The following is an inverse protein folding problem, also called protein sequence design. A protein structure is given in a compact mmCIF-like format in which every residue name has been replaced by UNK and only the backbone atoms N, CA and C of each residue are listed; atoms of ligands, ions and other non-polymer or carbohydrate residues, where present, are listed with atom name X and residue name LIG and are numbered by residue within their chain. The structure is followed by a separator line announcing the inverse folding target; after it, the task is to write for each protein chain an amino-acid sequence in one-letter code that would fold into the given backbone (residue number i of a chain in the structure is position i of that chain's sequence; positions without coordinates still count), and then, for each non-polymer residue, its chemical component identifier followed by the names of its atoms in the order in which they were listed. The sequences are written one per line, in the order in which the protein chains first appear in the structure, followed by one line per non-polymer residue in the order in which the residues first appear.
data_IF_841781044541
#
_entry.id   IF_841781044541
#
_cell.length_a   1.000
_cell.length_b   1.000
_cell.length_c   1.000
_cell.angle_alpha   90.00
_cell.angle_beta   90.00
_cell.angle_gamma   90.00
#
_symmetry.space_group_name_H-M   'P 1'
#
loop_
_entity.id
_entity.type
_entity.pdbx_description
1 polymer ?
#
# COMPACT_ATOMS: atom_id res chain seq x y z
N UNK A 1 4.33 4.21 -8.23
CA UNK A 1 4.40 3.69 -7.20
C UNK A 1 5.45 2.25 -7.42
N UNK A 2 6.52 2.47 -6.88
CA UNK A 2 7.71 1.90 -7.02
C UNK A 2 7.60 0.40 -6.14
N UNK A 3 6.74 0.30 -5.47
CA UNK A 3 6.31 -0.70 -4.58
C UNK A 3 5.39 -1.34 -5.47
N UNK A 4 5.23 -3.01 -5.15
CA UNK A 4 3.80 -3.62 -5.72
C UNK A 4 3.35 -4.29 -4.64
N UNK A 5 3.73 -3.92 -3.12
CA UNK A 5 3.76 -4.63 -2.40
C UNK A 5 2.61 -3.64 -1.44
N UNK A 6 1.40 -4.63 -0.82
CA UNK A 6 0.13 -3.91 0.21
C UNK A 6 0.94 -4.15 1.78
N UNK A 7 0.58 -2.77 2.41
CA UNK A 7 0.87 -2.96 4.08
C UNK A 7 -0.67 -2.48 4.63
N UNK A 8 -0.95 -3.40 5.90
CA UNK A 8 -2.32 -3.61 6.51
C UNK A 8 -2.03 -2.85 7.88
N UNK A 9 -2.86 -1.71 8.12
CA UNK A 9 -2.47 -1.77 9.49
C UNK A 9 -4.05 -1.81 10.62
N UNK A 10 -3.95 -1.52 11.83
CA UNK A 10 -5.08 -1.09 13.26
C UNK A 10 -4.85 0.07 13.22
N UNK A 11 -5.87 0.97 12.68
CA UNK A 11 -6.48 2.35 12.50
C UNK A 11 -6.65 2.76 14.18
N UNK A 12 -6.35 1.86 15.10
CA UNK A 12 -7.17 2.17 16.74
C UNK A 12 -6.07 2.66 17.66
N UNK A 13 -5.11 3.74 18.11
CA UNK A 13 -4.19 3.46 18.69
C UNK A 13 -5.01 4.15 20.19
N UNK A 14 -4.44 3.16 21.32
CA UNK A 14 -5.44 3.61 22.16
C UNK A 14 -7.12 3.72 22.33
N UNK A 15 -7.47 3.49 21.86
CA UNK A 15 -9.01 3.52 21.59
C UNK A 15 -9.54 4.78 20.21
N UNK A 16 -8.72 5.21 20.37
CA UNK A 16 -8.68 6.60 19.24
C UNK A 16 -8.48 5.77 17.56
N UNK A 17 -9.61 6.01 16.48
CA UNK A 17 -9.57 5.68 15.49
C UNK A 17 -9.00 6.73 14.96
N UNK A 18 -8.06 6.69 14.13
CA UNK A 18 -7.14 7.51 13.04
C UNK A 18 -7.77 7.30 11.36
N UNK A 19 -8.27 8.40 10.66
CA UNK A 19 -8.85 8.20 9.43
C UNK A 19 -7.26 9.08 8.63
N UNK A 20 -7.17 8.12 7.43
CA UNK A 20 -5.93 9.00 6.42
C UNK A 20 -6.82 9.33 5.43
N UNK A 21 -6.09 10.04 4.55
CA UNK A 21 -6.05 10.85 3.05
C UNK A 21 -4.67 10.63 3.09
N UNK A 22 -4.35 10.56 1.39
CA UNK A 22 -3.42 10.42 0.83
C UNK A 22 -2.68 10.96 0.50
N UNK A 23 -1.20 11.98 1.76
CA UNK A 23 -1.03 13.10 1.38
C UNK A 23 0.29 13.49 0.49
N UNK A 24 0.64 12.99 0.01
CA UNK A 24 2.22 12.59 -0.87
C UNK A 24 3.04 11.88 -1.07
N UNK A 25 4.22 11.92 -2.10
CA UNK A 25 5.36 10.78 -1.43
C UNK A 25 6.80 11.48 -0.71
N UNK A 26 7.13 10.88 -0.07
CA UNK A 26 8.77 10.93 0.36
C UNK A 26 9.23 9.46 0.08
N UNK A 27 10.17 9.78 -0.33
CA UNK A 27 11.30 9.24 -0.29
C UNK A 27 10.91 7.76 -1.30
N UNK A 28 10.17 8.30 -2.51
CA UNK A 28 9.44 7.65 -3.11
C UNK A 28 8.42 6.80 -2.62
N UNK A 29 8.06 6.63 -1.41
CA UNK A 29 6.69 6.22 -0.81
C UNK A 29 6.04 6.83 -0.21
N UNK A 30 4.78 6.85 -0.36
CA UNK A 30 3.45 7.16 -0.04
C UNK A 30 3.73 7.24 1.15
N UNK A 31 3.00 8.54 1.75
CA UNK A 31 2.42 9.28 2.95
C UNK A 31 1.23 9.30 2.91
N UNK A 32 0.89 9.42 4.32
CA UNK A 32 -0.60 9.50 5.00
C UNK A 32 -0.69 10.81 5.86
N UNK A 33 -1.59 11.56 5.86
CA UNK A 33 -2.23 12.68 6.35
C UNK A 33 -3.07 12.23 7.30
N UNK A 34 -3.08 12.15 9.12
CA UNK A 34 -4.72 11.97 9.59
C UNK A 34 -5.51 12.66 9.73
N UNK A 35 -7.07 12.55 9.71
CA UNK A 35 -7.82 14.07 9.45
C UNK A 35 -7.89 14.35 11.33
N UNK A 36 -7.28 13.43 12.05
CA UNK A 36 -7.47 14.13 13.48
C UNK A 36 -6.79 15.01 14.01
N UNK A 37 -5.55 14.82 13.21
CA UNK A 37 -4.20 15.59 14.27
C UNK A 37 -3.39 16.78 12.91
N UNK A 38 -3.75 16.06 11.88
CA UNK A 38 -2.99 16.14 10.47
C UNK A 38 -1.38 16.20 10.48
N UNK A 39 -1.41 14.94 11.75
CA UNK A 39 -0.05 14.17 11.44
C UNK A 39 0.61 13.44 10.23
N UNK A 40 1.67 13.65 9.53
CA UNK A 40 2.01 12.74 8.27
C UNK A 40 2.81 11.56 8.78
N UNK A 41 2.15 10.36 8.16
CA UNK A 41 2.66 8.95 9.06
C UNK A 41 3.20 8.66 7.35
N UNK A 42 4.13 7.62 7.59
CA UNK A 42 4.75 7.03 6.24
C UNK A 42 3.83 5.43 6.18
N UNK A 43 3.40 5.71 4.85
CA UNK A 43 2.60 3.86 4.70
C UNK A 43 3.42 2.96 4.88
N UNK A 44 4.68 2.46 4.65
CA UNK A 44 5.64 0.91 4.95
C UNK A 44 5.44 0.65 6.73
N UNK A 45 5.66 1.51 7.22
CA UNK A 45 5.89 1.22 8.74
C UNK A 45 4.97 1.98 9.72
N UNK A 46 3.83 2.66 9.53
CA UNK A 46 3.06 3.31 10.16
C UNK A 46 3.35 4.09 11.14
N UNK A 47 5.08 5.07 11.23
CA UNK A 47 5.58 5.56 11.92
C UNK A 47 5.18 7.11 11.27
N UNK A 48 5.14 8.10 12.45
CA UNK A 48 4.92 9.63 12.59
C UNK A 48 6.13 10.23 11.62
N UNK A 49 6.04 10.78 10.39
CA UNK A 49 7.31 11.65 9.85
C UNK A 49 7.48 12.90 10.70
N UNK A 50 5.97 13.35 10.51
CA UNK A 50 5.58 15.07 10.78
C UNK A 50 4.93 15.44 11.71
N UNK A 51 4.55 16.85 11.97
CA UNK A 51 3.23 17.19 12.71
C UNK A 51 3.06 17.32 14.27
N UNK A 52 1.37 17.78 15.13
CA UNK A 52 1.37 17.57 16.40
C UNK A 52 1.87 15.93 16.59
N UNK A 53 1.47 14.58 16.22
CA UNK A 53 2.33 13.45 16.80
C UNK A 53 3.73 13.29 17.11
N UNK A 54 4.02 13.73 16.19
CA UNK A 54 6.10 13.76 15.90
C UNK A 54 6.90 13.75 17.36
N UNK A 55 7.43 12.28 17.53
CA UNK A 55 8.22 12.35 18.87
C UNK A 55 7.82 11.88 20.05
N UNK A 56 6.29 11.61 19.68
CA UNK A 56 5.45 10.58 20.83
C UNK A 56 5.39 9.23 21.19
N UNK A 57 6.07 8.91 20.23
CA UNK A 57 6.66 7.62 20.28
C UNK A 57 5.08 6.76 19.47
N UNK A 58 4.24 7.45 19.19
CA UNK A 58 2.98 6.62 18.43
C UNK A 58 2.85 6.38 17.68
N UNK A 59 2.71 5.24 17.04
CA UNK A 59 2.82 4.29 15.64
C UNK A 59 1.83 3.03 15.51
N UNK A 60 1.63 2.92 14.20
CA UNK A 60 0.39 1.88 14.02
C UNK A 60 1.04 0.87 14.22
N UNK A 61 0.09 -0.53 14.25
CA UNK A 61 0.27 -1.61 14.22
C UNK A 61 -0.25 -2.06 13.35
N UNK A 62 1.26 -2.96 12.62
CA UNK A 62 0.76 -3.62 10.99
C UNK A 62 0.50 -4.61 11.05
N UNK A 63 -0.55 -5.14 10.67
CA UNK A 63 -1.50 -6.69 10.44
C UNK A 63 -0.91 -7.45 9.59
N UNK A 64 -1.01 -8.77 9.53
CA UNK A 64 -0.42 -9.51 8.71
C UNK A 64 -1.56 -9.25 7.67
N UNK A 65 -1.17 -9.33 6.65
CA UNK A 65 -1.65 -9.24 5.20
C UNK A 65 -0.70 -10.36 4.13
N UNK A 66 -1.72 -10.71 3.59
CA UNK A 66 -1.10 -12.47 2.26
C UNK A 66 -2.03 -11.56 1.19
N UNK A 67 -0.38 -11.53 0.18
CA UNK A 67 -0.82 -11.08 -1.15
C UNK A 67 -0.28 -12.56 -2.20
N UNK A 68 -1.65 -12.80 -2.49
CA UNK A 68 -1.81 -14.07 -3.17
C UNK A 68 -2.86 -13.97 -4.50
N UNK A 69 -2.64 -15.29 -5.29
CA UNK A 69 -3.46 -15.46 -6.60
C UNK A 69 -4.78 -15.18 -6.41
N UNK A 70 -6.09 -14.77 -6.90
CA UNK A 70 -7.29 -14.86 -6.90
C UNK A 70 -7.66 -16.44 -7.12
N UNK A 71 -6.98 -17.24 -8.03
CA UNK A 71 -7.68 -18.88 -8.05
C UNK A 71 -7.17 -19.44 -6.73
N UNK A 72 -6.09 -18.71 -5.86
CA UNK A 72 -5.61 -19.51 -4.60
C UNK A 72 -6.79 -19.02 -3.24
N UNK A 73 -6.98 -18.09 -3.47
CA UNK A 73 -8.12 -17.30 -2.90
C UNK A 73 -9.51 -18.27 -2.46
N UNK A 74 -9.53 -18.38 -3.83
CA UNK A 74 -11.29 -18.93 -3.77
C UNK A 74 -10.77 -20.71 -3.63
N UNK A 75 -10.01 -20.97 -3.73
CA UNK A 75 -9.69 -22.70 -3.54
C UNK A 75 -9.95 -22.93 -2.06
N UNK A 76 -9.37 -21.82 -1.46
CA UNK A 76 -9.51 -21.79 0.05
C UNK A 76 -10.73 -21.38 1.04
N UNK A 77 -11.20 -20.02 -0.03
CA UNK A 77 -12.57 -19.58 0.60
C UNK A 77 -13.43 -19.71 -0.64
N UNK A 78 -14.33 -20.64 -0.88
CA UNK A 78 -15.42 -20.99 -1.85
C UNK A 78 -16.36 -19.80 -2.11
N UNK A 79 -16.79 -19.74 -0.67
CA UNK A 79 -18.35 -18.76 -0.11
C UNK A 79 -17.91 -17.32 -0.54
N UNK A 80 -16.42 -16.84 -0.88
CA UNK A 80 -16.39 -15.35 -1.08
C UNK A 80 -17.52 -14.99 -2.31
N UNK A 81 -18.13 -13.94 -2.00
CA UNK A 81 -18.83 -13.19 -3.10
C UNK A 81 -18.22 -11.77 -3.41
N UNK A 82 -18.12 -11.39 -4.58
CA UNK A 82 -17.83 -10.66 -5.43
C UNK A 82 -18.45 -9.59 -6.12
N UNK A 83 -18.31 -8.13 -6.25
CA UNK A 83 -19.36 -7.46 -6.86
C UNK A 83 -19.48 -8.00 -8.65
N UNK A 84 -20.56 -7.91 -9.01
CA UNK A 84 -20.91 -8.92 -10.58
C UNK A 84 -20.55 -8.16 -11.63
N UNK A 85 -20.13 -8.21 -12.44
CA UNK A 85 -19.78 -7.56 -13.35
C UNK A 85 -21.15 -7.00 -13.91
N UNK A 86 -21.45 -5.62 -14.30
CA UNK A 86 -22.03 -4.54 -14.80
C UNK A 86 -22.22 -4.30 -16.00
N UNK A 87 -22.86 -4.41 -17.43
CA UNK A 87 -22.42 -4.01 -18.81
C UNK A 87 -22.74 -2.32 -18.97
N UNK A 88 -23.89 -1.67 -18.17
CA UNK A 88 -23.35 -0.39 -17.75
C UNK A 88 -22.36 0.81 -17.29
N UNK A 89 -21.49 -0.16 -16.78
CA UNK A 89 -20.17 0.53 -16.24
C UNK A 89 -19.06 -0.35 -17.52
N UNK A 90 -19.29 -1.12 -18.06
CA UNK A 90 -18.58 -1.61 -19.14
C UNK A 90 -17.07 -0.40 -20.09
N UNK A 91 -17.85 0.59 -20.04
CA UNK A 91 -16.65 1.67 -19.95
C UNK A 91 -15.85 2.38 -18.86
N UNK A 92 -16.05 1.77 -17.46
CA UNK A 92 -15.22 2.14 -16.62
C UNK A 92 -14.31 0.96 -15.95
N UNK A 93 -14.94 -0.49 -16.38
CA UNK A 93 -13.78 -1.12 -16.22
C UNK A 93 -12.58 -1.55 -17.17
N UNK A 94 -11.49 -1.55 -16.92
CA UNK A 94 -10.08 -1.96 -17.48
C UNK A 94 -9.18 -2.71 -16.43
N UNK A 95 -8.63 -3.31 -17.46
CA UNK A 95 -7.72 -4.45 -16.86
C UNK A 95 -6.29 -4.02 -16.38
N UNK A 96 -6.51 -4.41 -14.78
CA UNK A 96 -5.02 -3.91 -14.14
C UNK A 96 -4.06 -5.54 -13.81
N UNK A 97 -2.62 -4.99 -14.10
CA UNK A 97 -1.39 -5.54 -14.04
C UNK A 97 -0.96 -5.06 -12.80
N UNK A 98 -0.84 -5.90 -12.28
CA UNK A 98 0.14 -5.86 -10.86
C UNK A 98 1.49 -6.20 -10.82
N UNK A 99 2.95 -5.00 -10.71
CA UNK A 99 3.63 -5.57 -10.76
C UNK A 99 4.10 -4.97 -12.20
N UNK A 100 3.94 -3.71 -12.74
CA UNK A 100 4.38 -4.03 -14.54
C UNK A 100 5.75 -3.81 -13.67
N UNK A 101 6.69 -3.95 -15.08
CA UNK A 101 8.17 -3.43 -14.92
C UNK A 101 8.08 -1.79 -15.54
N UNK A 102 9.21 -1.08 -14.91
CA UNK A 102 9.44 -0.12 -15.37
C UNK A 102 9.75 1.35 -14.34
N UNK A 103 10.89 1.19 -13.38
CA UNK A 103 11.14 2.34 -12.96
C UNK A 103 11.30 3.52 -13.48
N UNK A 104 10.96 4.40 -13.04
CA UNK A 104 11.71 6.02 -14.07
C UNK A 104 12.68 5.88 -13.51
N UNK A 105 13.14 7.11 -14.47
CA UNK A 105 13.92 7.50 -14.25
C UNK A 105 15.13 8.12 -13.40
N UNK A 106 14.31 9.09 -12.66
CA UNK A 106 14.54 9.56 -11.71
C UNK A 106 14.74 8.55 -10.38
N UNK A 107 14.31 7.32 -10.04
CA UNK A 107 14.30 6.43 -9.13
C UNK A 107 15.38 5.48 -9.64
N UNK A 108 15.95 5.47 -10.98
CA UNK A 108 16.95 4.31 -11.28
C UNK A 108 18.46 5.31 -11.10
N UNK A 109 18.17 6.11 -11.31
CA UNK A 109 19.55 7.46 -10.64
C UNK A 109 19.66 7.27 -8.96
N UNK A 110 18.82 7.40 -8.15
CA UNK A 110 19.21 7.29 -6.94
C UNK A 110 19.67 5.55 -6.75
N UNK A 111 19.61 4.65 -7.23
CA UNK A 111 20.00 3.31 -6.95
C UNK A 111 21.05 3.10 -6.38
N UNK A 112 21.76 3.24 -5.37
CA UNK A 112 22.95 2.68 -4.98
C UNK A 112 23.63 1.24 -5.08
N UNK A 113 22.42 -0.05 -4.98
CA UNK A 113 22.44 -1.17 -5.17
C UNK A 113 21.17 -1.80 -5.89
N UNK A 114 21.17 -2.75 -6.83
CA UNK A 114 20.18 -3.62 -7.46
C UNK A 114 20.34 -5.17 -7.10
N UNK A 115 19.12 -5.70 -6.53
CA UNK A 115 18.88 -6.90 -7.16
C UNK A 115 18.41 -7.63 -8.18
N UNK A 116 19.54 -8.41 -8.64
CA UNK A 116 18.94 -8.79 -10.28
C UNK A 116 18.61 -10.64 -9.86
N UNK A 117 18.22 -10.60 -8.84
CA UNK A 117 17.63 -12.32 -8.78
C UNK A 117 16.35 -12.76 -9.38
N UNK A 118 15.71 -11.49 -9.37
CA UNK A 118 14.20 -11.57 -10.37
C UNK A 118 14.09 -10.25 -10.60
N UNK A 119 13.01 -10.45 -11.78
CA UNK A 119 12.64 -9.19 -13.08
C UNK A 119 12.18 -8.42 -11.84
N UNK A 120 12.51 -7.01 -12.32
CA UNK A 120 11.45 -5.76 -12.16
C UNK A 120 10.42 -5.94 -11.77
N UNK A 121 9.77 -5.82 -10.15
CA UNK A 121 8.64 -5.33 -9.46
C UNK A 121 8.20 -7.19 -10.28
N UNK A 122 8.94 -7.99 -10.14
CA UNK A 122 8.37 -9.11 -10.18
C UNK A 122 7.47 -9.75 -8.72
N UNK A 123 6.24 -10.57 -8.86
CA UNK A 123 5.36 -10.71 -8.09
C UNK A 123 5.95 -11.86 -7.06
N UNK A 124 6.26 -11.65 -5.73
CA UNK A 124 6.90 -12.75 -4.75
C UNK A 124 5.20 -12.72 -4.02
N UNK A 125 4.88 -13.98 -4.46
CA UNK A 125 3.84 -14.86 -3.83
C UNK A 125 3.89 -16.36 -2.92
#
# INVERSE_FOLDING_TARGET
MICSSGVGFDPVIDGTRYMFDVAGLYNGLFVMSDRLTGSVWTHYDGTILTGPLAGTGTALTIQPMLQQRWRDWVADHPDTSVLAWEDRYADRYWSVEPGRPGLGREFLDTIVSLDTRLPENDLVL
#
